data_IF_493413857085
#
_entry.id   IF_493413857085
#
_cell.length_a   1.000
_cell.length_b   1.000
_cell.length_c   1.000
_cell.angle_alpha   90.00
_cell.angle_beta   90.00
_cell.angle_gamma   90.00
#
_symmetry.space_group_name_H-M   'P 1'
#
loop_
_entity.id
_entity.type
_entity.pdbx_description
1 polymer ?
#
# COMPACT_ATOMS: atom_id res chain seq x y z
N UNK A 1 9.27 2.89 17.95
CA UNK A 1 7.95 3.51 16.89
C UNK A 1 8.36 2.81 15.39
N UNK A 2 8.27 2.43 14.56
CA UNK A 2 8.96 2.03 12.96
C UNK A 2 7.98 2.91 12.51
N UNK A 3 9.24 4.03 11.96
CA UNK A 3 8.36 5.31 10.94
C UNK A 3 7.43 4.66 9.54
N UNK A 4 8.09 3.77 8.66
CA UNK A 4 7.31 3.24 8.04
C UNK A 4 6.00 1.77 8.16
N UNK A 5 5.58 1.77 9.54
CA UNK A 5 4.44 1.12 10.20
C UNK A 5 3.20 2.09 9.48
N UNK A 6 2.35 1.04 8.47
CA UNK A 6 1.13 1.63 7.80
C UNK A 6 -0.30 1.90 8.46
N UNK A 7 -0.41 3.11 8.91
CA UNK A 7 -1.97 3.17 10.16
C UNK A 7 -2.95 2.91 9.52
N UNK A 8 -3.12 3.82 8.03
CA UNK A 8 -4.19 3.64 7.38
C UNK A 8 -3.62 3.51 5.92
N UNK A 9 -4.64 2.29 5.53
CA UNK A 9 -4.75 2.37 4.12
C UNK A 9 -6.32 2.54 2.99
N UNK A 10 -6.14 3.30 1.82
CA UNK A 10 -7.69 3.17 1.43
C UNK A 10 -7.33 3.26 -0.19
N UNK A 11 -8.19 2.31 -0.74
CA UNK A 11 -7.80 2.01 -2.15
C UNK A 11 -8.32 3.21 -2.85
N UNK A 12 -7.67 3.11 -3.88
CA UNK A 12 -8.23 4.33 -5.15
C UNK A 12 -8.00 4.04 -6.70
N UNK A 13 -9.09 4.34 -7.47
CA UNK A 13 -9.09 3.87 -8.74
C UNK A 13 -7.88 3.48 -9.53
N UNK A 14 -7.61 2.69 -10.27
CA UNK A 14 -6.43 2.26 -11.38
C UNK A 14 -5.15 1.67 -10.23
N UNK A 15 -5.57 0.39 -9.16
CA UNK A 15 -4.70 0.40 -8.54
C UNK A 15 -3.68 0.85 -7.55
N UNK A 16 -4.44 2.31 -6.99
CA UNK A 16 -3.38 2.84 -5.93
C UNK A 16 -3.92 3.18 -4.87
N UNK A 17 -2.97 3.06 -3.84
CA UNK A 17 -3.36 3.48 -1.88
C UNK A 17 -3.35 4.66 -1.58
N UNK A 18 -4.05 5.45 -1.13
CA UNK A 18 -3.64 6.45 0.01
C UNK A 18 -3.35 5.70 1.60
N UNK A 19 -1.87 5.99 1.59
CA UNK A 19 -1.62 5.78 2.78
C UNK A 19 -1.33 6.26 3.50
N UNK A 20 -1.24 6.13 5.02
CA UNK A 20 -0.64 7.02 6.27
C UNK A 20 0.33 6.26 6.86
N UNK A 21 1.13 6.75 7.63
CA UNK A 21 2.58 6.13 8.04
C UNK A 21 2.96 6.58 9.69
N UNK A 22 3.14 5.93 10.53
CA UNK A 22 2.74 5.85 11.81
C UNK A 22 3.97 7.33 12.02
N UNK A 23 5.44 7.85 11.69
CA UNK A 23 5.59 9.12 11.48
C UNK A 23 4.89 10.01 10.79
N UNK A 24 3.81 10.03 10.34
CA UNK A 24 2.53 11.02 10.06
C UNK A 24 3.06 11.02 8.47
N UNK A 25 3.65 10.49 7.79
CA UNK A 25 4.02 10.50 6.25
C UNK A 25 2.62 10.09 5.56
N UNK A 26 2.21 10.70 4.60
CA UNK A 26 1.02 10.48 3.84
C UNK A 26 1.28 10.48 2.01
N UNK A 27 0.78 9.76 1.48
CA UNK A 27 0.54 10.06 0.21
C UNK A 27 0.62 8.74 -0.25
N UNK A 28 0.13 8.79 -1.45
CA UNK A 28 -0.18 7.54 -2.52
C UNK A 28 0.77 6.64 -3.06
N UNK A 29 0.27 5.61 -3.20
CA UNK A 29 1.59 4.86 -3.79
C UNK A 29 0.61 4.43 -5.10
N UNK A 30 1.30 3.99 -5.98
CA UNK A 30 0.94 3.40 -7.45
C UNK A 30 1.50 1.73 -7.32
N UNK A 31 0.51 0.94 -7.60
CA UNK A 31 0.64 -0.28 -7.34
C UNK A 31 0.01 -0.85 -8.76
N UNK A 32 -0.27 -0.45 -9.59
CA UNK A 32 -0.32 -0.41 -11.00
C UNK A 32 0.44 -1.38 -11.92
N UNK A 33 2.00 -1.55 -11.70
CA UNK A 33 2.79 -1.85 -11.81
C UNK A 33 3.22 -3.96 -11.64
N UNK A 34 2.52 -3.73 -10.45
CA UNK A 34 2.14 -4.95 -9.42
C UNK A 34 1.89 -6.37 -10.54
N UNK A 35 2.60 -7.40 -11.03
CA UNK A 35 2.25 -8.36 -11.88
C UNK A 35 1.19 -8.83 -11.35
N UNK A 36 -0.06 -9.69 -12.23
CA UNK A 36 -1.52 -9.94 -11.38
C UNK A 36 -1.34 -11.42 -11.29
N UNK A 37 0.14 -11.99 -10.80
CA UNK A 37 0.32 -13.58 -10.33
C UNK A 37 0.63 -13.77 -8.76
N UNK A 38 0.19 -15.13 -9.15
CA UNK A 38 0.29 -15.63 -7.44
C UNK A 38 -0.37 -15.01 -6.85
N UNK A 39 -0.14 -14.62 -5.29
CA UNK A 39 -1.13 -14.05 -4.77
C UNK A 39 -1.97 -12.43 -4.91
N UNK A 40 -1.29 -12.36 -6.22
CA UNK A 40 -1.68 -10.86 -6.98
C UNK A 40 -2.70 -11.14 -7.48
N UNK A 41 -2.71 -12.68 -8.01
CA UNK A 41 -3.66 -12.99 -8.94
C UNK A 41 -5.16 -12.50 -8.70
N UNK A 42 -5.40 -12.50 -8.17
CA UNK A 42 -6.57 -11.78 -7.46
C UNK A 42 -7.03 -10.44 -7.69
N UNK A 43 -5.91 -9.17 -7.76
CA UNK A 43 -6.35 -8.34 -7.98
C UNK A 43 -6.57 -7.71 -9.63
N UNK A 44 -6.74 -8.70 -10.27
CA UNK A 44 -7.57 -8.60 -11.75
C UNK A 44 -9.17 -8.48 -11.39
N UNK A 45 -9.60 -8.90 -10.22
CA UNK A 45 -10.66 -7.75 -9.81
C UNK A 45 -10.53 -6.66 -9.17
N UNK A 46 -11.23 -5.87 -9.46
CA UNK A 46 -10.57 -4.35 -9.11
C UNK A 46 -11.63 -4.40 -7.42
N UNK A 47 -12.53 -5.21 -7.52
CA UNK A 47 -13.36 -5.16 -6.27
C UNK A 47 -12.36 -5.89 -4.99
N UNK A 48 -11.87 -7.05 -5.59
CA UNK A 48 -10.71 -7.76 -4.77
C UNK A 48 -9.53 -6.83 -4.02
N UNK A 49 -9.16 -6.10 -5.14
CA UNK A 49 -8.15 -5.14 -4.71
C UNK A 49 -8.93 -3.77 -3.24
N UNK A 50 -9.86 -3.50 -4.05
CA UNK A 50 -10.65 -2.55 -2.43
C UNK A 50 -10.83 -3.37 -1.19
N UNK A 51 -10.74 -4.69 -1.18
CA UNK A 51 -10.78 -5.46 0.07
C UNK A 51 -9.58 -5.00 1.15
N UNK A 52 -8.52 -4.38 0.63
CA UNK A 52 -7.71 -3.66 1.13
C UNK A 52 -8.05 -2.92 2.79
N UNK A 53 -6.79 -4.13 3.60
CA UNK A 53 -7.27 -3.90 5.22
C UNK A 53 -5.34 -3.67 5.74
N UNK A 54 -5.56 -2.76 6.91
CA UNK A 54 -3.89 -2.46 7.46
C UNK A 54 -3.93 -3.98 8.74
N UNK A 55 -3.10 -4.37 8.71
CA UNK A 55 -2.55 -5.70 9.71
C UNK A 55 -2.19 -4.84 10.72
N UNK A 56 -2.60 -5.14 12.06
CA UNK A 56 -1.74 -3.85 13.09
C UNK A 56 -0.01 -5.20 13.80
N UNK A 57 -0.50 -6.43 13.42
CA UNK A 57 0.61 -7.36 13.66
C UNK A 57 2.03 -7.26 12.72
N UNK A 58 1.45 -6.75 11.72
CA UNK A 58 2.96 -6.73 10.28
C UNK A 58 3.00 -5.20 10.30
N UNK A 59 2.26 -4.45 10.63
CA UNK A 59 1.95 -2.69 10.16
C UNK A 59 2.28 -2.43 8.80
N UNK A 60 1.36 -3.52 7.86
CA UNK A 60 1.18 -3.02 6.34
C UNK A 60 0.26 -3.50 5.79
N UNK A 61 -0.19 -3.29 5.02
CA UNK A 61 -1.25 -3.29 3.92
C UNK A 61 -1.73 -4.37 3.66
N UNK A 62 -2.41 -5.08 3.92
CA UNK A 62 -2.59 -6.74 2.99
C UNK A 62 -4.00 -7.23 2.66
N UNK A 63 -4.59 -8.23 1.97
CA UNK A 63 -5.60 -8.74 1.27
C UNK A 63 -5.71 -10.18 1.92
N UNK A 64 -7.17 -10.25 2.01
CA UNK A 64 -8.07 -11.80 3.07
C UNK A 64 -6.60 -12.74 2.08
N UNK A 65 -6.51 -12.86 1.10
CA UNK A 65 -6.00 -14.32 0.71
C UNK A 65 -4.27 -14.10 1.35
N UNK A 66 -3.67 -13.01 2.29
CA UNK A 66 -2.49 -13.47 2.80
C UNK A 66 -1.25 -12.44 1.78
N UNK A 67 -2.06 -11.89 1.01
CA UNK A 67 -1.05 -10.99 0.02
C UNK A 67 -0.69 -10.03 0.83
N UNK A 68 0.42 -8.95 0.53
CA UNK A 68 0.91 -8.40 1.42
C UNK A 68 1.90 -7.48 0.44
N UNK A 69 2.12 -5.93 1.08
CA UNK A 69 2.89 -5.51 -0.03
C UNK A 69 4.08 -4.77 1.13
N UNK A 70 5.10 -4.47 0.49
CA UNK A 70 6.47 -4.31 1.84
C UNK A 70 6.19 -2.49 2.28
N UNK A 71 5.44 -2.47 3.49
CA UNK A 71 5.28 -0.97 4.00
C UNK A 71 6.65 0.00 3.99
N UNK A 72 8.04 -0.55 3.93
CA UNK A 72 9.39 -0.22 3.99
C UNK A 72 9.35 0.64 2.47
N UNK A 73 9.05 -0.16 1.66
CA UNK A 73 8.93 0.19 0.31
C UNK A 73 7.88 1.26 -0.34
N UNK A 74 7.28 1.15 0.12
CA UNK A 74 6.12 2.11 0.02
C UNK A 74 6.08 3.64 0.66
N UNK A 75 6.81 3.32 1.89
CA UNK A 75 6.84 4.31 3.00
C UNK A 75 8.82 5.31 1.19
N UNK A 76 9.49 4.41 1.66
CA UNK A 76 10.11 5.12 0.27
C UNK A 76 9.83 6.29 -0.70
N UNK A 77 9.01 5.10 -1.15
CA UNK A 77 8.68 6.03 -2.51
C UNK A 77 7.52 6.97 -2.14
N UNK A 78 6.42 7.41 -0.94
CA UNK A 78 5.78 8.38 -0.84
C UNK A 78 6.80 9.49 -0.81
N UNK A 79 8.04 8.81 0.06
CA UNK A 79 9.10 10.23 0.50
C UNK A 79 9.44 10.53 -0.45
N UNK A 80 9.81 10.05 -1.68
CA UNK A 80 10.24 10.51 -3.23
C UNK A 80 9.55 11.56 -3.91
N UNK A 81 8.68 11.19 -3.63
CA UNK A 81 7.37 11.76 -4.38
C UNK A 81 7.55 12.91 -3.80
N UNK A 82 7.57 12.88 -2.65
CA UNK A 82 7.60 14.34 -1.77
C UNK A 82 8.72 15.29 -2.09
N UNK A 83 9.50 15.00 -1.77
CA UNK A 83 10.98 15.39 -2.71
C UNK A 83 10.71 16.12 -4.12
N UNK A 84 10.45 15.18 -5.02
CA UNK A 84 10.74 15.51 -5.97
C UNK A 84 9.42 16.34 -6.76
N UNK A 85 8.32 16.77 -5.79
CA UNK A 85 7.51 18.07 -6.13
C UNK A 85 7.71 19.14 -5.81
N UNK A 86 9.24 19.68 -5.56
CA UNK A 86 9.57 20.50 -4.91
C UNK A 86 10.08 21.30 -6.53
#
# INVERSE_FOLDING_TARGET
MIPWEVKTAKPLPGYRLEVTFADGLRGVVDLSDVPHKGVFASWSDPAYFEQVRVDAETGTACWPNGADVAPDAMHEEVKQRQVSAV
#
